data_IF_375344056629
#
_entry.id   IF_375344056629
#
_cell.length_a   1.000
_cell.length_b   1.000
_cell.length_c   1.000
_cell.angle_alpha   90.00
_cell.angle_beta   90.00
_cell.angle_gamma   90.00
#
_symmetry.space_group_name_H-M   'P 1'
#
loop_
_entity.id
_entity.type
_entity.pdbx_description
1 polymer ?
#
# COMPACT_ATOMS: atom_id res chain seq x y z
N UNK A 1 10.56 10.92 -19.44
CA UNK A 1 10.59 11.75 -18.12
C UNK A 1 9.01 11.86 -17.77
N UNK A 2 7.89 11.70 -18.29
CA UNK A 2 6.88 10.88 -18.37
C UNK A 2 6.17 9.88 -17.49
N UNK A 3 7.14 8.64 -17.72
CA UNK A 3 5.99 7.36 -17.38
C UNK A 3 6.32 7.77 -15.99
N UNK A 4 7.58 7.90 -14.98
CA UNK A 4 7.45 7.98 -13.75
C UNK A 4 6.61 8.81 -13.23
N UNK A 5 6.21 10.22 -14.37
CA UNK A 5 4.96 10.92 -13.39
C UNK A 5 3.25 10.03 -13.80
N UNK A 6 3.45 9.03 -14.67
CA UNK A 6 2.19 8.33 -14.85
C UNK A 6 2.07 7.07 -13.70
N UNK A 7 3.59 6.90 -13.52
CA UNK A 7 3.21 5.32 -12.42
C UNK A 7 3.26 5.97 -10.66
N UNK A 8 3.56 7.38 -10.87
CA UNK A 8 3.42 8.12 -9.34
C UNK A 8 1.99 8.18 -9.07
N UNK A 9 1.21 8.86 -9.80
CA UNK A 9 -0.36 9.18 -9.86
C UNK A 9 -0.76 7.53 -9.80
N UNK A 10 -0.66 6.28 -10.70
CA UNK A 10 -1.38 5.46 -10.31
C UNK A 10 -0.83 4.58 -9.32
N UNK A 11 0.23 4.96 -8.29
CA UNK A 11 0.59 4.13 -6.93
C UNK A 11 -0.08 5.22 -6.14
N UNK A 12 -0.43 6.72 -6.17
CA UNK A 12 -0.75 7.11 -5.43
C UNK A 12 -2.34 6.95 -5.32
N UNK A 13 -3.07 6.82 -6.22
CA UNK A 13 -4.16 6.38 -6.64
C UNK A 13 -4.68 5.22 -6.02
N UNK A 14 -3.64 4.11 -5.83
CA UNK A 14 -4.02 2.69 -5.53
C UNK A 14 -3.96 2.90 -3.90
N UNK A 15 -2.87 3.47 -3.58
CA UNK A 15 -2.40 4.05 -1.97
C UNK A 15 -4.40 4.34 -1.09
N UNK A 16 -5.01 5.50 -1.84
CA UNK A 16 -5.99 6.33 -1.77
C UNK A 16 -6.79 5.10 -1.39
N UNK A 17 -7.08 4.18 -2.28
CA UNK A 17 -8.04 3.38 -2.34
C UNK A 17 -8.13 2.13 -1.52
N UNK A 18 -6.64 1.72 -1.33
CA UNK A 18 -6.85 1.28 -0.23
C UNK A 18 -6.62 1.35 1.21
N UNK A 19 -6.39 2.38 1.46
CA UNK A 19 -6.69 2.85 2.93
C UNK A 19 -8.40 3.36 2.82
N UNK A 20 -9.30 3.76 1.69
CA UNK A 20 -10.34 3.60 1.76
C UNK A 20 -11.07 2.04 1.91
N UNK A 21 -10.49 1.03 1.42
CA UNK A 21 -11.18 -0.33 1.64
C UNK A 21 -10.56 -0.76 2.83
N UNK A 22 -9.19 -0.68 3.79
CA UNK A 22 -9.45 -0.79 4.87
C UNK A 22 -10.56 -0.11 6.23
N UNK A 23 -10.55 1.00 5.43
CA UNK A 23 -11.52 1.97 6.77
C UNK A 23 -13.33 1.01 6.23
N UNK A 24 -13.09 0.88 5.28
CA UNK A 24 -14.84 -0.14 5.00
C UNK A 24 -15.06 -1.20 5.59
N UNK A 25 -13.54 -2.31 5.40
CA UNK A 25 -13.89 -3.38 6.18
C UNK A 25 -13.31 -3.22 7.46
N UNK A 26 -13.15 -2.35 8.58
CA UNK A 26 -12.62 -1.90 9.72
C UNK A 26 -14.41 -1.42 9.83
N UNK A 27 -14.58 -0.79 9.62
CA UNK A 27 -16.09 0.37 10.08
C UNK A 27 -17.27 -1.22 10.22
N UNK A 28 -17.26 -1.96 9.00
CA UNK A 28 -17.98 -2.75 9.10
C UNK A 28 -18.13 -4.31 9.99
N UNK A 29 -16.50 -4.47 10.60
CA UNK A 29 -16.28 -4.99 10.99
C UNK A 29 -16.80 -4.38 12.54
N UNK A 30 -16.37 -3.40 12.82
CA UNK A 30 -16.41 -2.69 14.51
C UNK A 30 -18.42 -2.76 14.42
N UNK A 31 -19.17 -2.36 13.38
CA UNK A 31 -20.61 -1.91 13.17
C UNK A 31 -20.87 -3.62 13.21
N UNK A 32 -21.06 -4.73 12.75
CA UNK A 32 -21.34 -6.20 13.52
C UNK A 32 -20.41 -6.86 14.71
N UNK A 33 -19.41 -6.35 15.08
CA UNK A 33 -19.50 -6.58 16.57
C UNK A 33 -20.15 -6.72 17.27
N UNK A 34 -21.00 -5.60 16.87
CA UNK A 34 -21.96 -4.77 18.57
C UNK A 34 -23.47 -5.68 18.21
N UNK A 35 -23.32 -6.00 17.17
CA UNK A 35 -24.69 -6.47 16.58
C UNK A 35 -24.77 -8.40 16.86
N UNK A 36 -25.09 -8.93 17.80
CA UNK A 36 -24.52 -10.39 17.94
C UNK A 36 -25.45 -10.79 16.76
N UNK A 37 -25.60 -11.48 15.94
CA UNK A 37 -26.16 -12.51 14.90
C UNK A 37 -24.73 -13.20 13.95
N UNK A 38 -24.84 -14.37 15.03
CA UNK A 38 -23.50 -15.09 13.81
C UNK A 38 -24.16 -15.62 12.67
N UNK A 39 -24.27 -15.36 11.73
CA UNK A 39 -24.24 -16.03 10.47
C UNK A 39 -24.22 -15.60 9.52
N UNK A 40 -23.05 -15.70 8.38
CA UNK A 40 -23.04 -15.05 7.13
C UNK A 40 -21.52 -14.36 7.16
N UNK A 41 -20.94 -14.42 6.90
CA UNK A 41 -19.73 -13.39 6.12
C UNK A 41 -18.34 -14.12 5.50
N UNK A 42 -18.39 -14.45 4.87
CA UNK A 42 -17.91 -15.55 4.03
C UNK A 42 -17.11 -14.65 3.29
N UNK A 43 -17.57 -12.98 2.73
CA UNK A 43 -17.26 -12.57 1.86
C UNK A 43 -16.26 -11.67 2.61
N UNK A 44 -16.48 -11.06 4.26
CA UNK A 44 -15.71 -10.89 4.61
C UNK A 44 -14.39 -11.22 5.13
N UNK A 45 -14.55 -12.68 5.02
CA UNK A 45 -13.34 -13.19 4.98
C UNK A 45 -11.89 -13.32 3.93
N UNK A 46 -12.81 -13.27 2.76
CA UNK A 46 -12.57 -13.52 1.55
C UNK A 46 -11.77 -11.89 1.35
N UNK A 47 -12.46 -10.78 1.33
CA UNK A 47 -11.72 -9.46 1.78
C UNK A 47 -10.91 -9.20 2.42
N UNK A 48 -10.73 -9.98 3.94
CA UNK A 48 -9.58 -9.51 4.29
C UNK A 48 -8.06 -10.33 4.11
N UNK A 49 -8.86 -11.49 2.97
CA UNK A 49 -7.43 -12.46 2.41
C UNK A 49 -6.67 -11.31 1.42
N UNK A 50 -7.89 -10.54 0.79
CA UNK A 50 -7.78 -9.99 -0.53
C UNK A 50 -6.69 -8.39 -0.03
N UNK A 51 -7.36 -8.08 1.02
CA UNK A 51 -6.35 -6.79 2.08
C UNK A 51 -5.27 -7.20 2.20
N UNK A 52 -5.05 -8.45 2.56
CA UNK A 52 -3.36 -9.16 2.84
C UNK A 52 -2.87 -9.15 1.48
N UNK A 53 -3.28 -9.54 0.16
CA UNK A 53 -2.48 -9.58 -0.95
C UNK A 53 -2.46 -8.10 -1.43
N UNK A 54 -3.08 -7.17 -1.21
CA UNK A 54 -3.31 -5.33 -1.70
C UNK A 54 -1.62 -4.88 -0.19
N UNK A 55 -1.85 -4.79 0.29
CA UNK A 55 -0.66 -5.01 1.60
C UNK A 55 0.60 -5.42 1.14
N UNK A 56 1.10 -6.27 0.20
CA UNK A 56 2.01 -6.70 -0.06
C UNK A 56 2.30 -5.56 -1.40
N UNK A 57 1.42 -5.42 -2.14
CA UNK A 57 1.50 -4.21 -3.32
C UNK A 57 2.34 -3.01 -2.68
N UNK A 58 1.13 -2.61 -1.40
CA UNK A 58 1.93 -1.35 -0.94
C UNK A 58 3.23 -1.39 -0.53
N UNK A 59 4.11 -2.37 0.10
CA UNK A 59 5.30 -2.13 0.24
C UNK A 59 6.04 -2.19 -1.12
N UNK A 60 5.50 -2.51 -2.12
CA UNK A 60 6.48 -2.27 -3.39
C UNK A 60 5.99 -1.25 -3.52
N UNK A 61 5.04 -0.07 -3.37
CA UNK A 61 4.91 0.87 -4.14
C UNK A 61 6.00 1.96 -3.18
N UNK A 62 5.76 1.91 -1.79
CA UNK A 62 6.67 2.50 -1.13
C UNK A 62 7.97 2.03 -1.27
N UNK A 63 8.55 1.03 -1.72
CA UNK A 63 9.90 0.74 -2.14
C UNK A 63 10.33 1.79 -3.52
N UNK A 64 9.14 1.69 -3.77
CA UNK A 64 9.27 2.99 -5.45
C UNK A 64 9.68 4.35 -4.98
N UNK A 65 8.79 4.90 -3.65
CA UNK A 65 9.11 6.13 -3.58
C UNK A 65 10.01 6.49 -2.65
N UNK A 66 10.65 5.74 -2.11
CA UNK A 66 11.92 5.85 -1.11
C UNK A 66 13.31 5.28 -1.36
N UNK A 67 13.22 4.01 -2.55
CA UNK A 67 14.10 3.54 -2.79
C UNK A 67 15.09 3.74 -3.95
N UNK A 68 14.96 4.66 -4.76
CA UNK A 68 15.21 5.96 -5.50
C UNK A 68 15.91 6.85 -4.58
N UNK A 69 15.53 7.30 -3.29
CA UNK A 69 16.41 8.23 -2.48
C UNK A 69 17.87 7.35 -1.94
N UNK A 70 17.78 6.30 -1.81
CA UNK A 70 19.05 5.69 -1.73
C UNK A 70 20.37 5.56 -2.66
N UNK A 71 19.77 5.64 -3.83
CA UNK A 71 20.77 4.82 -5.09
C UNK A 71 21.22 7.03 -4.61
N UNK A 72 20.92 7.76 -5.13
CA UNK A 72 21.67 8.96 -5.42
C UNK A 72 22.50 9.63 -4.25
N UNK A 73 22.39 8.51 -3.03
CA UNK A 73 23.38 9.11 -1.59
C UNK A 73 24.25 8.09 -2.08
N UNK A 74 24.27 7.14 -2.74
CA UNK A 74 25.32 5.91 -2.85
C UNK A 74 26.43 6.41 -3.71
N UNK A 75 25.59 7.02 -4.96
CA UNK A 75 26.69 7.98 -5.89
C UNK A 75 27.14 8.94 -5.34
N UNK A 76 26.82 9.55 -4.91
CA UNK A 76 27.54 10.82 -3.92
C UNK A 76 29.11 10.50 -3.46
N UNK A 77 28.96 9.43 -2.11
CA UNK A 77 29.76 8.82 -1.55
C UNK A 77 30.75 8.35 -2.38
N UNK A 78 31.10 7.59 -3.51
CA UNK A 78 31.54 6.99 -4.85
C UNK A 78 32.69 8.34 -5.23
N UNK A 79 32.08 9.50 -5.35
CA UNK A 79 32.99 10.23 -6.19
C UNK A 79 33.66 11.00 -5.30
N UNK A 80 33.27 10.93 -3.90
CA UNK A 80 34.10 11.69 -2.89
C UNK A 80 35.39 10.73 -2.80
N UNK A 81 35.30 9.66 -3.02
CA UNK A 81 36.59 8.45 -2.40
C UNK A 81 37.28 8.50 -3.72
N UNK A 82 37.58 9.09 -4.89
CA UNK A 82 38.61 9.11 -6.37
C UNK A 82 39.03 10.36 -5.83
N UNK A 83 40.21 10.14 -5.84
CA UNK A 83 41.75 11.05 -5.53
C UNK A 83 41.93 12.07 -6.96
#
# INVERSE_FOLDING_TARGET
>A
MEDKRVQFVFSLIFLIAYLALIFIVLFLETQSSFEIKPDHDSMLGELKILIGVLTAGVAQILNFWFGNSKKAQKEEVSEEEQP
#
